data_IF_139194516375
#
_entry.id   IF_139194516375
#
_cell.length_a   1.000
_cell.length_b   1.000
_cell.length_c   1.000
_cell.angle_alpha   90.00
_cell.angle_beta   90.00
_cell.angle_gamma   90.00
#
_symmetry.space_group_name_H-M   'P 1'
#
loop_
_entity.id
_entity.type
_entity.pdbx_description
1 polymer ?
#
# COMPACT_ATOMS: atom_id res chain seq x y z
N UNK A 1 27.46 7.73 14.39
CA UNK A 1 26.00 6.82 13.96
C UNK A 1 25.19 6.22 14.57
N UNK A 2 24.09 6.93 15.50
CA UNK A 2 23.06 6.28 16.25
C UNK A 2 22.33 5.43 15.01
N UNK A 3 22.29 4.40 15.17
CA UNK A 3 20.96 3.74 14.18
C UNK A 3 20.05 3.43 14.48
N UNK A 4 19.18 4.32 14.57
CA UNK A 4 17.74 4.06 14.94
C UNK A 4 17.24 2.80 14.72
N UNK A 5 17.14 2.26 16.38
CA UNK A 5 16.86 0.19 16.14
C UNK A 5 15.97 0.38 16.65
N UNK A 6 15.10 0.01 14.69
CA UNK A 6 13.36 -0.03 15.29
C UNK A 6 12.82 -1.49 16.40
N UNK A 7 12.35 -1.63 16.58
CA UNK A 7 11.91 -2.54 17.58
C UNK A 7 11.43 -3.72 16.45
N UNK A 8 11.65 -4.69 16.52
CA UNK A 8 11.32 -6.13 15.89
C UNK A 8 10.07 -6.26 15.20
N UNK A 9 8.96 -5.86 16.56
CA UNK A 9 7.46 -6.02 16.11
C UNK A 9 6.70 -5.12 15.31
N UNK A 10 7.09 -3.36 15.40
CA UNK A 10 6.93 -2.67 14.54
C UNK A 10 7.54 -2.89 13.25
N UNK A 11 8.59 -3.43 12.91
CA UNK A 11 9.10 -3.94 11.71
C UNK A 11 8.70 -5.34 10.97
N UNK A 12 8.10 -6.21 11.64
CA UNK A 12 7.41 -7.32 11.50
C UNK A 12 5.89 -6.70 10.73
N UNK A 13 5.13 -5.81 11.50
CA UNK A 13 3.71 -5.37 11.12
C UNK A 13 4.25 -4.65 9.70
N UNK A 14 5.53 -3.52 9.38
CA UNK A 14 5.49 -2.60 8.21
C UNK A 14 5.55 -3.75 7.46
N UNK A 15 6.49 -4.89 7.81
CA UNK A 15 6.75 -5.91 6.13
C UNK A 15 5.37 -6.83 5.91
N UNK A 16 4.95 -7.19 7.05
CA UNK A 16 3.15 -7.94 6.57
C UNK A 16 2.58 -6.87 6.08
N UNK A 17 2.42 -5.35 6.34
CA UNK A 17 1.58 -4.64 5.63
C UNK A 17 1.84 -4.67 3.77
N UNK A 18 3.39 -4.19 4.23
CA UNK A 18 4.04 -4.19 1.98
C UNK A 18 3.46 -5.47 1.73
N UNK A 19 3.97 -6.65 2.25
CA UNK A 19 3.75 -7.52 1.53
C UNK A 19 1.78 -7.71 1.08
N UNK A 20 1.27 -7.81 2.07
CA UNK A 20 -0.60 -7.38 1.71
C UNK A 20 -0.49 -6.35 0.62
N UNK A 21 0.44 -5.16 0.32
CA UNK A 21 0.25 -4.27 -0.47
C UNK A 21 0.39 -4.97 -1.68
N UNK A 22 1.14 -5.85 -1.90
CA UNK A 22 1.78 -6.04 -3.08
C UNK A 22 1.18 -7.01 -3.69
N UNK A 23 0.78 -7.76 -2.73
CA UNK A 23 -0.14 -8.70 -3.56
C UNK A 23 -1.95 -8.54 -3.62
N UNK A 24 -2.56 -7.64 -3.43
CA UNK A 24 -3.29 -6.89 -3.33
C UNK A 24 -2.86 -6.30 -5.04
N UNK A 25 -2.05 -5.79 -5.31
CA UNK A 25 -1.60 -5.57 -6.67
C UNK A 25 -2.21 -6.47 -7.66
N UNK A 26 -1.25 -7.43 -7.44
CA UNK A 26 -1.09 -8.90 -7.89
C UNK A 26 -2.82 -9.48 -8.30
N UNK A 27 -3.81 -8.83 -7.35
CA UNK A 27 -5.39 -9.27 -7.46
C UNK A 27 -6.04 -7.95 -7.72
N UNK A 28 -5.80 -6.88 -7.65
CA UNK A 28 -6.08 -6.34 -8.04
C UNK A 28 -6.34 -6.01 -10.28
N UNK A 29 -5.39 -6.57 -10.48
CA UNK A 29 -4.75 -7.36 -11.93
C UNK A 29 -6.24 -8.47 -12.68
N UNK A 30 -6.31 -9.40 -11.53
CA UNK A 30 -7.53 -10.07 -11.75
C UNK A 30 -9.12 -9.13 -11.47
N UNK A 31 -9.37 -8.27 -11.06
CA UNK A 31 -10.34 -7.61 -10.76
C UNK A 31 -10.30 -6.16 -11.57
N UNK A 32 -9.16 -6.00 -12.57
CA UNK A 32 -9.35 -4.90 -13.32
C UNK A 32 -9.25 -3.48 -12.64
N UNK A 33 -8.79 -3.20 -11.80
CA UNK A 33 -8.29 -2.23 -10.87
C UNK A 33 -8.49 -0.57 -11.37
N UNK A 34 -7.79 -0.80 -13.11
CA UNK A 34 -7.84 0.41 -13.51
C UNK A 34 -9.25 0.74 -14.05
N UNK A 35 -10.52 0.15 -14.22
CA UNK A 35 -11.17 0.61 -14.56
C UNK A 35 -12.43 1.40 -13.48
N UNK A 36 -11.53 1.27 -12.10
CA UNK A 36 -12.31 2.05 -11.04
C UNK A 36 -11.85 2.94 -10.44
N UNK A 37 -10.03 3.02 -10.79
CA UNK A 37 -9.34 4.35 -10.52
C UNK A 37 -9.96 5.44 -11.31
N UNK A 38 -9.75 6.64 -10.14
CA UNK A 38 -9.88 7.82 -11.61
C UNK A 38 -9.41 8.04 -12.58
N UNK A 39 -8.19 8.03 -12.03
CA UNK A 39 -6.57 8.55 -13.11
C UNK A 39 -6.63 7.69 -14.53
N UNK A 40 -7.27 6.47 -14.46
CA UNK A 40 -7.28 5.34 -15.63
C UNK A 40 -8.61 5.09 -15.78
N UNK A 41 -9.75 5.25 -15.63
CA UNK A 41 -10.63 4.49 -15.89
C UNK A 41 -11.75 4.86 -16.89
N UNK A 42 -10.84 6.28 -17.73
CA UNK A 42 -11.69 6.79 -18.90
C UNK A 42 -10.87 6.26 -20.12
N UNK A 43 -9.63 5.21 -19.66
CA UNK A 43 -9.09 4.87 -21.12
C UNK A 43 -10.01 3.41 -21.31
N UNK A 44 -9.58 3.43 -22.56
CA UNK A 44 -10.07 1.90 -22.85
C UNK A 44 -9.40 1.22 -22.38
N UNK A 45 -9.95 0.19 -22.17
CA UNK A 45 -9.71 -1.15 -21.59
C UNK A 45 -8.11 -1.84 -21.56
N UNK A 46 -7.92 -2.09 -22.89
CA UNK A 46 -6.60 -2.35 -23.33
C UNK A 46 -5.23 -1.45 -22.20
N UNK A 47 -5.84 -0.78 -22.90
CA UNK A 47 -4.90 0.57 -22.58
C UNK A 47 -4.62 1.29 -21.38
N UNK A 48 -5.96 1.26 -20.53
CA UNK A 48 -5.67 1.23 -19.01
C UNK A 48 -5.20 0.09 -18.07
N UNK A 49 -5.35 -0.92 -18.73
CA UNK A 49 -4.23 -1.93 -18.31
C UNK A 49 -2.82 -1.60 -18.40
N UNK A 50 -2.49 -1.72 -19.15
CA UNK A 50 -1.04 -1.42 -19.90
C UNK A 50 -0.38 -0.07 -19.01
N UNK A 51 -0.97 0.94 -19.09
CA UNK A 51 -0.80 2.28 -18.27
C UNK A 51 -0.57 1.95 -16.67
N UNK A 52 -1.81 1.01 -15.96
CA UNK A 52 -1.25 0.30 -14.98
C UNK A 52 -0.03 -0.26 -14.36
N UNK A 53 0.02 -1.31 -15.32
CA UNK A 53 0.94 -2.38 -14.90
C UNK A 53 2.19 -1.17 -15.16
N UNK A 54 2.52 -0.90 -16.45
CA UNK A 54 3.67 0.13 -16.72
C UNK A 54 4.21 1.18 -15.50
N UNK A 55 3.10 2.02 -15.02
CA UNK A 55 3.07 3.06 -14.11
C UNK A 55 3.31 2.48 -12.46
N UNK A 56 3.43 0.89 -12.37
CA UNK A 56 3.77 0.27 -10.84
C UNK A 56 5.41 -0.02 -10.68
N UNK A 57 5.94 0.10 -12.05
CA UNK A 57 7.32 -0.16 -12.33
C UNK A 57 8.16 1.31 -11.53
N UNK A 58 8.02 2.51 -12.24
CA UNK A 58 8.44 3.70 -11.49
C UNK A 58 7.91 4.07 -10.17
N UNK A 59 6.89 3.32 -9.36
CA UNK A 59 6.25 3.76 -8.59
C UNK A 59 6.93 3.00 -7.86
N UNK A 60 7.22 1.40 -8.13
CA UNK A 60 7.33 0.37 -6.69
C UNK A 60 9.13 1.06 -6.86
N UNK A 61 9.90 1.60 -7.92
CA UNK A 61 11.39 1.79 -8.05
C UNK A 61 11.02 2.86 -6.59
N UNK A 62 10.81 4.03 -6.68
CA UNK A 62 10.59 5.14 -6.09
C UNK A 62 10.47 4.06 -4.74
N UNK A 63 9.58 3.71 -4.21
CA UNK A 63 9.16 3.29 -2.86
C UNK A 63 10.19 2.17 -2.26
N UNK A 64 10.50 1.22 -3.32
CA UNK A 64 11.92 0.63 -3.24
C UNK A 64 12.96 1.05 -2.35
N UNK A 65 13.21 2.07 -3.26
CA UNK A 65 15.04 3.21 -3.44
C UNK A 65 14.61 3.84 -1.87
N UNK A 66 13.08 4.19 -1.91
CA UNK A 66 12.93 5.31 0.13
C UNK A 66 13.06 4.04 1.15
N UNK A 67 12.51 3.08 0.81
CA UNK A 67 12.90 2.12 2.02
C UNK A 67 14.12 1.02 1.83
N UNK A 68 15.38 1.06 1.16
CA UNK A 68 16.33 0.50 1.20
C UNK A 68 17.72 1.79 1.00
N UNK A 69 17.30 3.36 1.47
CA UNK A 69 17.74 4.21 1.62
C UNK A 69 19.33 3.98 2.45
N UNK A 70 20.15 4.62 2.41
CA UNK A 70 21.30 4.09 3.41
C UNK A 70 21.21 5.21 4.65
N UNK A 71 20.14 5.71 4.62
CA UNK A 71 20.25 7.13 5.62
C UNK A 71 18.93 6.62 6.38
N UNK A 72 18.85 6.35 7.52
CA UNK A 72 17.80 5.82 8.36
C UNK A 72 16.95 6.41 8.80
N UNK A 73 16.67 7.68 8.58
CA UNK A 73 15.83 8.95 8.86
C UNK A 73 15.07 8.65 7.42
N UNK A 74 15.52 8.18 5.85
CA UNK A 74 14.79 8.47 4.99
C UNK A 74 13.42 6.75 5.24
N UNK A 75 14.35 5.98 5.42
CA UNK A 75 13.78 4.44 5.69
C UNK A 75 12.77 4.73 6.49
N UNK A 76 12.39 5.25 7.66
CA UNK A 76 11.89 5.24 8.59
C UNK A 76 9.88 6.08 8.05
N UNK A 77 10.87 7.45 7.66
CA UNK A 77 10.04 8.06 6.73
C UNK A 77 8.95 7.44 5.58
N UNK A 78 9.92 6.84 4.61
CA UNK A 78 9.32 5.99 3.65
C UNK A 78 8.09 4.72 4.24
N UNK A 79 8.88 4.07 5.76
CA UNK A 79 7.80 3.04 6.03
C UNK A 79 6.53 3.53 6.81
N UNK A 80 6.47 5.01 7.23
CA UNK A 80 5.31 5.80 7.60
C UNK A 80 4.46 6.25 6.32
N UNK A 81 4.88 7.18 5.42
CA UNK A 81 4.37 7.48 4.35
C UNK A 81 3.53 6.13 3.68
N UNK A 82 4.03 5.02 3.53
CA UNK A 82 3.81 3.47 2.91
C UNK A 82 2.59 3.19 4.10
N UNK A 83 2.49 3.54 5.24
CA UNK A 83 1.43 2.72 6.14
C UNK A 83 0.73 3.53 6.41
N UNK A 84 1.11 5.03 6.11
CA UNK A 84 -0.50 5.88 5.67
C UNK A 84 -1.21 5.54 4.75
N UNK A 85 -0.52 5.07 3.49
CA UNK A 85 -0.77 5.24 2.08
C UNK A 85 -1.82 3.69 2.35
N UNK A 86 -1.18 2.82 2.92
CA UNK A 86 -2.07 1.58 3.07
C UNK A 86 -3.61 1.71 3.77
N UNK A 87 -3.39 2.44 4.67
CA UNK A 87 -4.72 2.92 5.48
C UNK A 87 -5.80 3.95 4.55
N UNK A 88 -5.25 5.00 3.82
CA UNK A 88 -5.81 5.33 2.96
C UNK A 88 -6.50 4.35 1.76
N UNK A 89 -5.80 3.62 1.52
CA UNK A 89 -6.12 3.01 0.07
C UNK A 89 -6.74 2.30 0.55
N UNK A 90 -7.17 1.56 1.75
CA UNK A 90 -8.46 0.87 2.04
C UNK A 90 -9.67 1.64 2.46
N UNK A 91 -9.42 3.22 2.52
CA UNK A 91 -10.61 3.54 2.91
C UNK A 91 -10.87 4.17 0.93
N UNK A 92 -10.14 4.48 0.21
CA UNK A 92 -10.60 4.28 -1.05
C UNK A 92 -11.23 3.34 -1.30
N UNK A 93 -10.96 1.98 -1.30
CA UNK A 93 -11.62 0.76 -1.81
C UNK A 93 -13.35 1.08 -1.36
N UNK A 94 -13.43 1.35 -0.16
CA UNK A 94 -14.29 1.81 0.70
C UNK A 94 -15.21 2.62 0.06
N UNK A 95 -14.76 3.65 -0.76
CA UNK A 95 -15.22 4.78 -1.38
C UNK A 95 -15.75 4.78 -2.59
N UNK A 96 -15.09 3.76 -3.13
CA UNK A 96 -15.30 3.43 -4.71
C UNK A 96 -16.41 2.20 -4.49
N UNK A 97 -16.48 1.14 -3.43
CA UNK A 97 -17.30 -0.09 -3.39
C UNK A 97 -18.76 0.11 -3.86
N UNK A 98 -18.99 0.89 -4.52
CA UNK A 98 -20.66 1.54 -4.84
C UNK A 98 -20.36 1.61 -6.32
N UNK A 99 -19.05 1.12 -6.91
CA UNK A 99 -19.39 1.67 -8.38
C UNK A 99 -19.10 0.61 -8.93
N UNK A 100 -20.14 0.35 -10.68
CA UNK A 100 -20.42 -0.55 -11.35
C UNK A 100 -19.11 -1.39 -11.88
N UNK A 101 -17.89 -1.24 -11.90
CA UNK A 101 -16.78 -1.95 -12.19
C UNK A 101 -16.03 -2.04 -11.22
N UNK A 102 -16.74 -1.90 -9.48
CA UNK A 102 -15.76 -2.22 -8.78
C UNK A 102 -16.34 -3.99 -8.48
N UNK A 103 -15.20 -4.77 -8.58
CA UNK A 103 -15.41 -6.37 -8.29
C UNK A 103 -14.46 -6.71 -7.12
N UNK A 104 -13.71 -5.98 -6.19
CA UNK A 104 -13.13 -6.97 -5.29
C UNK A 104 -14.50 -6.89 -4.28
N UNK A 105 -15.09 -7.93 -4.08
CA UNK A 105 -16.26 -8.50 -3.47
C UNK A 105 -15.82 -9.91 -2.72
N UNK A 106 -14.34 -10.38 -3.46
CA UNK A 106 -14.17 -11.57 -2.53
C UNK A 106 -13.74 -11.70 -1.40
N UNK A 107 -13.55 -12.52 -0.44
CA UNK A 107 -12.72 -12.65 0.68
C UNK A 107 -11.48 -12.35 0.80
N UNK A 108 -10.87 -13.16 -0.39
CA UNK A 108 -9.36 -12.81 -0.44
C UNK A 108 -8.70 -11.29 -1.20
N UNK A 109 -9.58 -11.02 -1.81
CA UNK A 109 -9.37 -9.58 -1.76
C UNK A 109 -9.30 -8.72 -1.08
N UNK A 110 -10.70 -8.87 0.05
CA UNK A 110 -11.21 -7.67 1.16
C UNK A 110 -10.12 -7.77 2.71
N UNK A 111 -9.07 -9.26 2.23
CA UNK A 111 -8.47 -9.44 3.37
C UNK A 111 -6.89 -9.12 3.17
N UNK A 112 -6.39 -8.99 1.49
CA UNK A 112 -5.58 -8.38 1.34
C UNK A 112 -5.43 -7.22 1.49
N UNK A 113 -7.04 -6.12 1.42
CA UNK A 113 -6.68 -4.35 1.44
C UNK A 113 -6.87 -3.89 3.04
N UNK A 114 -8.00 -3.98 3.49
CA UNK A 114 -8.36 -4.03 5.04
C UNK A 114 -7.29 -4.80 5.83
N UNK A 115 -6.36 -5.82 5.44
CA UNK A 115 -5.32 -6.61 6.16
C UNK A 115 -4.34 -5.69 6.17
N UNK A 116 -4.00 -5.09 4.96
CA UNK A 116 -2.71 -4.26 4.73
C UNK A 116 -2.50 -3.05 5.70
N UNK A 117 -4.40 -2.12 5.25
CA UNK A 117 -4.49 -1.54 6.49
C UNK A 117 -4.51 -1.81 7.86
N UNK A 118 -5.07 -2.51 8.40
CA UNK A 118 -4.51 -2.92 10.19
C UNK A 118 -3.30 -2.97 10.48
N UNK A 119 -2.50 -3.53 9.71
CA UNK A 119 -0.66 -3.89 9.50
C UNK A 119 -0.09 -2.14 9.50
N UNK A 120 -0.54 -1.38 8.76
CA UNK A 120 -0.21 -0.43 8.43
C UNK A 120 -0.81 0.55 9.43
N UNK A 121 -2.07 0.80 10.08
CA UNK A 121 -2.42 1.35 11.21
C UNK A 121 -1.76 1.00 12.77
N UNK A 122 -1.50 -0.37 12.57
CA UNK A 122 -1.05 -0.99 13.91
C UNK A 122 0.63 -0.24 13.95
N UNK A 123 1.10 -0.50 12.41
CA UNK A 123 2.48 0.38 12.80
C UNK A 123 2.51 1.40 13.28
N UNK A 124 1.80 2.77 12.61
CA UNK A 124 1.50 3.91 12.94
C UNK A 124 1.40 4.57 14.53
N UNK A 125 0.30 3.50 15.02
CA UNK A 125 -0.32 3.30 16.38
C UNK A 125 1.25 3.04 17.59
N UNK A 126 2.04 2.07 16.76
CA UNK A 126 3.54 1.85 17.75
C UNK A 126 4.06 2.60 17.39
N UNK A 127 4.67 3.39 16.49
CA UNK A 127 5.78 4.41 16.32
C UNK A 127 5.45 5.43 17.39
N UNK A 128 3.94 5.97 17.32
CA UNK A 128 3.27 6.89 17.66
C UNK A 128 3.61 7.02 19.68
N UNK A 129 3.22 5.77 19.66
CA UNK A 129 3.76 5.25 21.26
C UNK A 129 4.79 5.06 21.44
N UNK A 130 6.04 4.87 20.71
CA UNK A 130 7.56 4.85 21.44
C UNK A 130 7.71 6.05 21.24
N UNK A 131 7.09 6.83 20.04
CA UNK A 131 8.27 8.63 19.80
C UNK A 131 7.45 8.94 21.39
N UNK A 132 6.48 9.12 22.00
CA UNK A 132 5.58 9.33 23.18
C UNK A 132 6.97 8.86 24.76
N UNK A 133 7.00 7.81 24.61
CA UNK A 133 8.04 7.30 25.38
C UNK A 133 9.21 7.30 25.74
#
# INVERSE_FOLDING_TARGET
MSTVSQTLWLRTLFLIGLSLLFTHELDAMTHSEWRVLPLTSWLEPEMGRLVFVVLHVPLFALVLGWLTSQLPQRVLQGQFWVSVFLVVHAGLHLAFSGQAHYTFEGMLSNTLIFGAAVFGAGYLAGNYWMGRA
#
